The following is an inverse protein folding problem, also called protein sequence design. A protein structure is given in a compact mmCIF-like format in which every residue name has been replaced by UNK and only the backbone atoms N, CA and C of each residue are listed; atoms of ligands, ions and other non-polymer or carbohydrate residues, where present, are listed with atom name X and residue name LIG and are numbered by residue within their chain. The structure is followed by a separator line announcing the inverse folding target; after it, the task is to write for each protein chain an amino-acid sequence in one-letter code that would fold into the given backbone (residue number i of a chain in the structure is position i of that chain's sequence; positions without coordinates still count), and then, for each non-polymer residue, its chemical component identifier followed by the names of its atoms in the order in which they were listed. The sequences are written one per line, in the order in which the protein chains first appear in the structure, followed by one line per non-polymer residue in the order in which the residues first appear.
data_IF_978532314007
#
_entry.id   IF_978532314007
#
_cell.length_a   1.000
_cell.length_b   1.000
_cell.length_c   1.000
_cell.angle_alpha   90.00
_cell.angle_beta   90.00
_cell.angle_gamma   90.00
#
_symmetry.space_group_name_H-M   'P 1'
#
loop_
_entity.id
_entity.type
_entity.pdbx_description
1 polymer ?
#
# COMPACT_ATOMS: atom_id res chain seq x y z
N UNK A 1 53.93 -20.06 21.78
CA UNK A 1 52.97 -19.99 22.38
C UNK A 1 52.99 -18.96 23.76
N UNK A 2 52.40 -18.15 23.96
CA UNK A 2 52.48 -17.14 25.51
C UNK A 2 51.11 -16.72 25.95
N UNK A 3 50.49 -17.10 26.65
CA UNK A 3 49.15 -16.24 27.32
C UNK A 3 49.65 -14.65 27.79
N UNK A 4 48.48 -14.24 27.55
CA UNK A 4 48.77 -12.68 28.45
C UNK A 4 47.41 -12.25 28.98
N UNK A 5 46.95 -11.95 29.80
CA UNK A 5 45.52 -11.78 30.99
C UNK A 5 45.07 -10.44 30.68
N UNK A 6 43.83 -10.54 31.13
CA UNK A 6 42.42 -10.07 30.94
C UNK A 6 42.76 -8.87 31.94
N UNK A 7 42.82 -7.53 31.90
CA UNK A 7 41.97 -6.55 32.27
C UNK A 7 41.00 -5.93 31.52
N UNK A 8 39.55 -5.89 32.00
CA UNK A 8 38.22 -5.40 31.77
C UNK A 8 37.71 -4.57 32.76
N UNK A 9 38.21 -2.98 32.38
CA UNK A 9 37.49 -2.20 33.06
C UNK A 9 36.10 -1.56 32.22
N UNK A 10 35.04 -1.70 32.40
CA UNK A 10 33.88 -1.49 31.91
C UNK A 10 33.43 0.09 32.43
N UNK A 11 32.69 0.73 31.54
CA UNK A 11 32.40 2.26 31.88
C UNK A 11 30.88 1.83 31.29
N UNK A 12 29.94 2.44 32.68
CA UNK A 12 28.31 2.01 32.42
C UNK A 12 27.59 3.31 32.55
N UNK A 13 27.68 3.68 31.66
CA UNK A 13 26.86 4.88 31.68
C UNK A 13 25.01 4.96 31.42
N UNK A 14 24.82 4.70 32.39
CA UNK A 14 23.03 4.53 31.99
C UNK A 14 22.64 5.89 31.65
N UNK A 15 21.69 5.89 30.79
CA UNK A 15 20.64 6.78 30.15
C UNK A 15 19.45 6.45 31.17
N UNK A 16 18.43 7.10 31.56
CA UNK A 16 17.14 6.61 32.15
C UNK A 16 16.18 6.94 31.08
N UNK A 17 15.33 5.88 31.49
CA UNK A 17 13.53 5.86 30.51
C UNK A 17 12.61 7.43 31.40
N UNK A 18 12.25 8.02 30.20
CA UNK A 18 11.18 8.92 30.50
C UNK A 18 10.22 8.58 29.86
N UNK A 19 9.22 7.75 30.15
CA UNK A 19 8.08 7.49 29.86
C UNK A 19 6.65 8.01 30.36
N UNK A 20 6.02 8.69 29.36
CA UNK A 20 4.43 9.24 29.97
C UNK A 20 3.47 8.36 29.04
N UNK A 21 2.28 8.39 30.16
CA UNK A 21 1.37 7.44 29.75
C UNK A 21 0.41 8.02 30.52
N UNK A 22 -0.98 8.50 30.09
CA UNK A 22 -2.33 9.48 30.42
C UNK A 22 -2.90 8.28 30.23
N UNK A 23 -4.08 7.88 30.82
CA UNK A 23 -5.21 7.56 31.15
C UNK A 23 -6.36 8.23 31.93
N UNK A 24 -7.71 7.96 31.17
CA UNK A 24 -8.63 8.24 31.76
C UNK A 24 -8.72 8.77 33.23
N UNK A 25 -9.76 9.86 33.23
CA UNK A 25 -10.21 10.12 34.61
C UNK A 25 -11.48 11.32 34.74
N UNK A 26 -12.23 10.52 35.23
CA UNK A 26 -13.47 11.07 35.29
C UNK A 26 -14.09 11.68 36.93
N UNK A 27 -14.86 13.15 36.73
CA UNK A 27 -15.93 13.75 37.78
C UNK A 27 -15.86 15.02 37.99
N UNK A 28 -16.89 15.70 37.83
CA UNK A 28 -17.48 16.57 38.02
C UNK A 28 -17.24 16.97 39.54
N UNK A 29 -17.89 18.45 39.79
CA UNK A 29 -19.25 19.09 39.72
C UNK A 29 -19.09 20.45 39.57
N UNK A 30 -20.45 21.22 39.22
CA UNK A 30 -20.86 22.50 39.68
C UNK A 30 -20.23 23.31 40.09
N UNK A 31 -20.52 24.90 39.75
CA UNK A 31 -21.29 25.51 38.71
C UNK A 31 -20.77 27.27 38.61
N UNK A 32 -21.94 28.40 38.20
CA UNK A 32 -22.41 28.60 37.55
C UNK A 32 -22.60 29.70 36.45
N UNK A 33 -23.73 29.68 35.60
CA UNK A 33 -24.22 31.19 34.86
C UNK A 33 -23.34 32.16 34.57
N UNK A 34 -23.08 32.03 33.19
CA UNK A 34 -23.48 33.59 32.71
C UNK A 34 -24.13 33.61 30.91
N UNK A 35 -24.44 34.07 30.46
CA UNK A 35 -25.00 34.20 29.32
C UNK A 35 -24.08 34.82 28.08
N UNK A 36 -24.36 34.05 27.14
CA UNK A 36 -24.50 34.38 25.53
C UNK A 36 -24.77 33.39 24.49
N UNK A 37 -26.03 34.24 23.60
CA UNK A 37 -26.22 33.18 22.79
C UNK A 37 -25.34 33.30 20.81
N UNK A 38 -25.33 32.36 20.80
CA UNK A 38 -25.09 32.43 19.18
C UNK A 38 -25.78 31.39 18.34
N UNK A 39 -26.34 31.40 17.71
CA UNK A 39 -27.63 30.39 16.59
C UNK A 39 -27.00 29.80 15.49
N UNK A 40 -26.71 28.39 15.19
CA UNK A 40 -26.42 27.53 13.76
C UNK A 40 -26.70 26.59 13.72
N UNK A 41 -28.65 26.44 13.80
CA UNK A 41 -29.26 24.87 13.25
C UNK A 41 -28.83 24.00 13.30
N UNK A 42 -29.01 23.12 13.74
CA UNK A 42 -28.21 21.53 13.59
C UNK A 42 -29.84 20.71 13.43
N UNK A 43 -30.35 20.35 12.02
CA UNK A 43 -31.47 19.47 11.99
C UNK A 43 -31.06 18.23 12.07
N UNK A 44 -32.10 17.66 13.34
CA UNK A 44 -31.82 16.12 13.42
C UNK A 44 -33.25 15.47 12.79
N UNK A 45 -32.49 14.48 12.13
CA UNK A 45 -33.26 13.14 12.08
C UNK A 45 -32.70 12.16 11.81
N UNK A 46 -33.05 11.21 13.48
CA UNK A 46 -32.64 9.55 13.35
C UNK A 46 -33.45 8.83 13.22
N UNK A 47 -33.60 8.10 11.78
CA UNK A 47 -34.71 6.27 11.80
C UNK A 47 -32.91 5.62 11.94
N UNK A 48 -33.41 4.22 12.58
CA UNK A 48 -32.80 3.36 12.77
C UNK A 48 -33.10 2.46 11.39
N UNK A 49 -32.11 1.74 10.12
CA UNK A 49 -33.05 0.66 9.10
C UNK A 49 -31.95 -0.20 8.95
N UNK A 50 -32.31 -1.57 9.84
CA UNK A 50 -31.18 -2.58 9.49
C UNK A 50 -30.91 -3.10 8.08
N UNK A 51 -30.25 -3.18 7.40
CA UNK A 51 -29.92 -4.27 6.01
C UNK A 51 -30.33 -3.74 4.84
N UNK A 52 -29.46 -3.76 4.66
CA UNK A 52 -29.29 -3.93 2.91
C UNK A 52 -26.83 -3.55 2.13
N UNK A 53 -27.39 -5.39 1.87
CA UNK A 53 -25.88 -5.69 1.08
C UNK A 53 -26.23 -4.85 -0.19
N UNK A 54 -25.54 -3.02 -0.90
CA UNK A 54 -25.75 -3.23 -2.23
C UNK A 54 -24.90 -1.49 -2.51
N UNK A 55 -24.14 -1.34 -3.27
CA UNK A 55 -23.62 -2.36 -4.24
C UNK A 55 -22.54 -1.44 -5.15
N UNK A 56 -21.81 -2.40 -5.36
CA UNK A 56 -20.34 -2.14 -6.04
C UNK A 56 -21.04 -1.87 -7.71
N UNK A 57 -21.90 -1.40 -8.13
CA UNK A 57 -22.25 -2.19 -9.42
C UNK A 57 -22.52 -0.70 -10.20
N UNK A 58 -21.56 -0.13 -10.35
CA UNK A 58 -21.60 0.75 -11.65
C UNK A 58 -20.22 1.41 -12.46
N UNK A 59 -19.44 0.35 -12.51
CA UNK A 59 -18.28 0.51 -13.25
C UNK A 59 -18.54 0.17 -14.87
N UNK A 60 -18.49 0.71 -15.81
CA UNK A 60 -19.20 0.27 -16.86
C UNK A 60 -18.56 -0.54 -17.70
N UNK A 61 -19.00 -2.35 -18.13
CA UNK A 61 -18.58 -3.09 -18.15
C UNK A 61 -17.95 -3.64 -19.71
N UNK A 62 -17.82 -2.09 -20.44
CA UNK A 62 -17.91 -2.45 -22.26
C UNK A 62 -16.47 -2.82 -22.83
N UNK A 63 -15.34 -2.81 -22.02
CA UNK A 63 -14.27 -3.29 -22.62
C UNK A 63 -13.65 -4.92 -22.07
N UNK A 64 -14.69 -5.90 -22.34
CA UNK A 64 -14.60 -7.19 -21.86
C UNK A 64 -15.00 -8.45 -22.80
N UNK A 65 -15.31 -7.37 -23.87
CA UNK A 65 -14.84 -8.94 -25.40
C UNK A 65 -13.55 -9.01 -25.63
N UNK A 66 -13.47 -10.26 -24.73
CA UNK A 66 -11.91 -10.94 -24.76
C UNK A 66 -11.83 -12.33 -24.36
N UNK A 67 -12.63 -13.33 -24.37
CA UNK A 67 -12.58 -14.56 -24.13
C UNK A 67 -12.51 -14.99 -22.75
N UNK A 68 -13.36 -15.77 -22.18
CA UNK A 68 -12.92 -17.13 -21.35
C UNK A 68 -12.48 -17.57 -20.34
N UNK A 69 -11.85 -16.23 -19.94
CA UNK A 69 -10.73 -16.00 -18.08
C UNK A 69 -11.34 -14.65 -17.64
N UNK A 70 -11.80 -15.11 -16.39
CA UNK A 70 -12.11 -13.67 -15.87
C UNK A 70 -10.68 -12.39 -16.03
N UNK A 71 -11.32 -11.96 -16.81
CA UNK A 71 -10.44 -10.32 -16.97
C UNK A 71 -10.38 -9.76 -15.96
N UNK A 72 -9.16 -9.82 -15.39
CA UNK A 72 -8.89 -9.22 -14.62
C UNK A 72 -7.99 -7.56 -14.74
N UNK A 73 -8.35 -6.42 -14.63
CA UNK A 73 -8.70 -5.24 -15.21
C UNK A 73 -6.94 -4.58 -15.53
N UNK A 74 -6.93 -3.48 -15.26
CA UNK A 74 -5.07 -3.05 -15.42
C UNK A 74 -4.61 -3.91 -14.94
N UNK A 75 -3.15 -4.30 -15.28
CA UNK A 75 -2.56 -5.27 -15.08
C UNK A 75 -1.08 -4.59 -14.45
N UNK A 76 -1.26 -2.75 -14.89
CA UNK A 76 -0.13 -1.62 -14.41
C UNK A 76 -0.92 -0.95 -13.33
N UNK A 77 0.01 -1.01 -12.63
CA UNK A 77 -0.46 0.23 -11.54
C UNK A 77 0.63 1.35 -11.28
N UNK A 78 0.25 2.81 -11.51
CA UNK A 78 1.15 3.97 -11.32
C UNK A 78 1.26 4.46 -10.03
N UNK A 79 2.64 5.16 -10.01
CA UNK A 79 3.00 5.61 -8.69
C UNK A 79 3.41 6.93 -9.19
N UNK A 80 2.99 7.73 -8.34
CA UNK A 80 3.49 9.69 -8.10
C UNK A 80 5.54 9.45 -8.15
N UNK A 81 5.78 10.47 -8.23
CA UNK A 81 7.30 11.13 -8.24
C UNK A 81 7.45 10.61 -7.08
N UNK A 82 9.16 9.90 -6.75
CA UNK A 82 9.42 8.98 -5.23
C UNK A 82 8.91 8.39 -4.48
N UNK A 83 7.43 8.06 -5.01
CA UNK A 83 6.50 7.20 -4.19
C UNK A 83 6.38 5.82 -4.32
N UNK A 84 6.12 5.16 -3.50
CA UNK A 84 5.49 3.36 -3.72
C UNK A 84 4.72 3.50 -2.84
N UNK A 85 3.70 4.06 -2.40
CA UNK A 85 2.00 4.33 -2.30
C UNK A 85 1.17 3.98 -3.14
N UNK A 86 0.10 3.01 -3.04
CA UNK A 86 -0.63 2.48 -4.10
C UNK A 86 -1.75 3.31 -4.15
N UNK A 87 -2.33 4.54 -4.96
CA UNK A 87 -3.43 5.37 -5.17
C UNK A 87 -4.12 4.38 -5.15
N UNK A 88 -5.77 5.07 -3.94
CA UNK A 88 -7.13 4.69 -3.98
C UNK A 88 -7.44 3.85 -5.18
N UNK A 89 -7.36 4.36 -6.14
CA UNK A 89 -7.63 3.84 -7.54
C UNK A 89 -7.64 2.73 -8.11
N UNK A 90 -6.36 2.13 -7.71
CA UNK A 90 -5.98 0.85 -7.96
C UNK A 90 -6.37 -0.23 -6.68
N UNK A 91 -6.47 -0.06 -5.48
CA UNK A 91 -7.12 -0.95 -4.88
C UNK A 91 -7.80 -1.71 -5.19
N UNK A 92 -9.18 -1.61 -5.72
CA UNK A 92 -9.98 -2.56 -6.14
C UNK A 92 -9.17 -3.72 -7.12
N UNK A 93 -8.57 -3.14 -8.05
CA UNK A 93 -8.06 -3.87 -9.09
C UNK A 93 -7.27 -4.65 -8.15
N UNK A 94 -6.00 -4.16 -7.43
CA UNK A 94 -5.28 -5.19 -6.51
C UNK A 94 -6.07 -6.53 -5.72
N UNK A 95 -7.13 -5.81 -5.27
CA UNK A 95 -7.99 -6.75 -4.54
C UNK A 95 -8.64 -7.86 -5.38
N UNK A 96 -8.95 -8.09 -6.77
CA UNK A 96 -9.72 -8.75 -8.12
C UNK A 96 -8.76 -9.45 -7.81
N UNK A 97 -7.04 -9.05 -8.30
CA UNK A 97 -5.85 -9.79 -9.16
C UNK A 97 -6.21 -10.81 -7.73
N UNK A 98 -5.95 -10.27 -6.82
CA UNK A 98 -6.30 -11.27 -4.82
C UNK A 98 -7.06 -12.24 -5.27
N UNK A 99 -7.92 -12.13 -5.23
CA UNK A 99 -9.28 -12.91 -5.36
C UNK A 99 -9.72 -13.97 -6.21
N UNK A 100 -8.68 -13.59 -7.54
CA UNK A 100 -8.66 -14.54 -8.37
C UNK A 100 -7.44 -15.27 -8.07
N UNK A 101 -6.42 -15.06 -7.83
CA UNK A 101 -5.39 -16.36 -7.03
C UNK A 101 -5.81 -16.95 -6.13
N UNK A 102 -6.43 -16.41 -4.80
CA UNK A 102 -7.37 -16.92 -4.08
C UNK A 102 -7.82 -18.57 -4.46
N UNK A 103 -8.79 -18.07 -5.64
CA UNK A 103 -9.89 -19.16 -5.93
C UNK A 103 -9.20 -19.76 -6.87
N UNK A 104 -7.67 -19.77 -7.58
CA UNK A 104 -6.94 -20.41 -8.43
C UNK A 104 -5.67 -20.67 -7.89
N UNK A 105 -5.21 -21.89 -6.75
CA UNK A 105 -4.20 -22.04 -6.27
C UNK A 105 -3.17 -22.50 -7.01
N UNK A 106 -3.35 -22.86 -8.19
CA UNK A 106 -2.21 -23.36 -9.20
C UNK A 106 -1.85 -22.28 -9.74
N UNK A 107 -2.44 -20.81 -10.22
CA UNK A 107 -2.04 -19.77 -10.37
C UNK A 107 -0.74 -18.78 -9.92
N UNK A 108 -0.39 -18.14 -10.38
CA UNK A 108 0.97 -17.49 -10.12
C UNK A 108 1.25 -16.35 -10.43
N UNK A 109 1.84 -15.03 -9.54
CA UNK A 109 1.90 -14.18 -10.28
C UNK A 109 3.62 -13.86 -9.86
N UNK A 110 4.14 -12.76 -11.28
CA UNK A 110 4.98 -12.04 -10.43
C UNK A 110 4.88 -10.47 -10.77
N UNK A 111 5.37 -9.56 -9.58
CA UNK A 111 5.00 -8.05 -9.38
C UNK A 111 6.51 -7.37 -10.31
N UNK A 112 6.47 -6.80 -10.92
CA UNK A 112 7.52 -6.23 -11.60
C UNK A 112 7.19 -4.23 -11.50
N UNK A 113 8.72 -3.98 -10.65
CA UNK A 113 8.46 -2.99 -9.98
C UNK A 113 8.98 -2.32 -10.43
N UNK A 114 9.04 -0.57 -11.46
CA UNK A 114 9.77 0.17 -12.27
C UNK A 114 10.06 1.39 -11.63
N UNK A 115 10.90 2.31 -12.22
CA UNK A 115 10.98 3.26 -11.58
C UNK A 115 11.06 4.36 -13.12
N UNK A 116 11.29 5.92 -13.45
CA UNK A 116 11.97 6.58 -14.06
C UNK A 116 13.17 7.07 -14.01
N UNK A 117 14.06 7.24 -14.85
CA UNK A 117 15.48 7.54 -15.20
C UNK A 117 16.30 8.59 -14.31
N UNK A 118 15.08 9.31 -13.30
CA UNK A 118 15.65 10.45 -12.22
C UNK A 118 16.28 9.54 -11.13
N UNK A 119 17.75 9.66 -10.97
CA UNK A 119 18.29 9.49 -9.50
C UNK A 119 19.05 8.60 -9.85
N UNK A 120 19.87 7.78 -8.93
CA UNK A 120 21.15 6.44 -9.19
C UNK A 120 20.13 5.34 -9.47
N UNK A 121 20.96 5.07 -10.46
CA UNK A 121 20.55 2.77 -11.10
C UNK A 121 20.14 2.24 -9.55
N UNK A 122 21.08 2.09 -8.39
CA UNK A 122 20.98 1.60 -6.99
C UNK A 122 19.78 2.06 -6.44
N UNK A 123 19.33 3.42 -6.57
CA UNK A 123 18.11 3.99 -5.64
C UNK A 123 16.99 3.42 -6.08
N UNK A 124 17.00 3.46 -7.91
CA UNK A 124 15.74 3.13 -8.64
C UNK A 124 15.36 1.83 -8.74
N UNK A 125 16.44 0.92 -8.37
CA UNK A 125 16.52 -0.53 -8.49
C UNK A 125 15.41 -1.08 -6.81
N UNK A 126 16.00 -0.32 -5.97
CA UNK A 126 15.84 -0.31 -4.48
C UNK A 126 13.38 0.37 -4.50
N UNK A 127 13.98 1.46 -5.04
CA UNK A 127 12.14 1.86 -5.52
C UNK A 127 11.29 1.34 -6.36
N UNK A 128 11.81 0.56 -7.28
CA UNK A 128 11.29 -0.51 -7.77
C UNK A 128 10.37 -1.71 -6.82
N UNK A 129 11.75 -2.02 -6.31
CA UNK A 129 11.22 -3.20 -5.33
C UNK A 129 10.47 -2.73 -4.18
N UNK A 130 10.68 -1.51 -3.50
CA UNK A 130 9.27 -1.29 -2.56
C UNK A 130 8.32 -0.81 -3.03
N UNK A 131 7.93 -0.64 -4.57
CA UNK A 131 6.17 -0.91 -5.14
C UNK A 131 6.16 -2.22 -5.56
N UNK A 132 7.41 -3.14 -6.04
CA UNK A 132 6.63 -4.66 -6.10
C UNK A 132 5.59 -5.12 -4.99
N UNK A 133 6.82 -4.68 -3.73
CA UNK A 133 6.40 -5.48 -2.50
C UNK A 133 5.17 -4.47 -2.10
N UNK A 134 4.84 -3.31 -2.28
CA UNK A 134 3.61 -2.61 -1.69
C UNK A 134 2.64 -3.48 -2.65
N UNK A 135 2.63 -4.17 -3.42
CA UNK A 135 1.63 -4.44 -4.27
C UNK A 135 1.54 -5.55 -4.01
N UNK A 136 2.78 -6.54 -3.57
CA UNK A 136 2.66 -7.91 -2.72
C UNK A 136 1.88 -7.69 -1.19
N UNK A 137 2.09 -6.98 -0.44
CA UNK A 137 1.87 -6.97 0.61
C UNK A 137 0.22 -6.98 0.41
N UNK A 138 -0.19 -5.80 -0.37
CA UNK A 138 -1.85 -5.45 -0.64
C UNK A 138 -2.24 -6.90 -1.26
N UNK A 139 -1.83 -7.54 -2.22
CA UNK A 139 -2.18 -9.05 -2.76
C UNK A 139 -2.54 -9.88 -1.81
N UNK A 140 -1.84 -9.88 -0.69
CA UNK A 140 -1.70 -10.87 0.65
C UNK A 140 -2.64 -10.18 1.51
N UNK A 141 -2.57 -8.96 1.89
CA UNK A 141 -4.20 -8.30 2.68
C UNK A 141 -5.51 -8.78 2.07
N UNK A 142 -5.66 -8.66 0.68
CA UNK A 142 -6.63 -9.00 -0.40
C UNK A 142 -7.12 -10.41 -0.14
N UNK A 143 -5.93 -11.58 0.19
CA UNK A 143 -6.27 -13.15 0.62
C UNK A 143 -5.66 -13.88 -0.24
N UNK A 144 -4.73 -12.97 -1.23
CA UNK A 144 -3.71 -13.89 -1.99
C UNK A 144 -2.76 -14.83 -1.10
N UNK A 145 -2.04 -16.28 -1.35
CA UNK A 145 -1.50 -16.55 -0.68
C UNK A 145 -0.08 -16.15 -1.14
N UNK A 146 1.10 -16.20 -0.50
CA UNK A 146 2.31 -15.44 -0.42
C UNK A 146 3.43 -16.29 -1.76
N UNK A 147 2.79 -17.66 -1.47
CA UNK A 147 3.46 -19.14 -2.53
C UNK A 147 2.91 -19.06 -3.86
N UNK A 148 2.17 -17.69 -4.19
CA UNK A 148 1.66 -17.40 -5.92
C UNK A 148 2.00 -16.48 -5.77
N UNK A 149 3.13 -15.48 -5.07
CA UNK A 149 3.41 -14.20 -5.69
C UNK A 149 5.32 -14.17 -5.48
N UNK A 150 5.56 -13.66 -6.75
CA UNK A 150 7.24 -13.82 -6.89
C UNK A 150 7.14 -11.72 -6.71
N UNK A 151 8.22 -10.92 -6.66
CA UNK A 151 8.60 -9.55 -6.58
C UNK A 151 9.64 -9.55 -6.95
N UNK A 152 9.95 -8.63 -8.13
CA UNK A 152 11.60 -8.53 -8.94
C UNK A 152 10.98 -7.07 -9.43
N UNK A 153 12.46 -6.17 -9.32
CA UNK A 153 12.81 -5.14 -9.53
C UNK A 153 13.37 -4.81 -10.74
N UNK A 154 13.33 -4.46 -11.56
CA UNK A 154 13.90 -3.33 -12.95
C UNK A 154 14.17 -2.30 -12.76
N UNK A 155 13.97 -1.85 -11.50
CA UNK A 155 14.50 0.06 -11.55
C UNK A 155 13.91 0.53 -12.90
N UNK A 156 14.77 1.47 -13.25
CA UNK A 156 14.89 2.35 -14.74
C UNK A 156 15.53 1.58 -15.71
N UNK A 157 15.69 -0.06 -15.50
CA UNK A 157 16.40 -0.22 -16.77
C UNK A 157 15.56 -0.66 -17.70
N UNK A 158 14.09 -0.86 -17.49
CA UNK A 158 13.20 -1.49 -18.04
C UNK A 158 11.29 -0.49 -18.67
N UNK A 159 12.18 0.84 -19.20
CA UNK A 159 11.53 1.76 -19.62
C UNK A 159 9.89 1.39 -20.91
N UNK A 160 9.50 1.89 -20.48
CA UNK A 160 8.62 1.89 -21.91
C UNK A 160 8.10 2.78 -22.58
N UNK A 161 8.57 4.18 -22.24
CA UNK A 161 8.51 5.20 -22.97
C UNK A 161 10.34 6.27 -22.72
N UNK A 162 10.87 6.30 -23.77
CA UNK A 162 11.83 6.63 -23.92
C UNK A 162 12.42 8.32 -23.86
N UNK A 163 11.40 9.33 -23.79
CA UNK A 163 11.85 10.63 -23.40
C UNK A 163 12.01 10.90 -22.17
N UNK A 164 12.57 12.15 -22.12
CA UNK A 164 12.79 12.96 -20.35
C UNK A 164 12.12 14.15 -20.52
N UNK A 165 11.06 13.58 -20.49
CA UNK A 165 9.82 14.22 -19.74
C UNK A 165 8.94 13.44 -18.60
N UNK A 166 8.26 14.83 -18.16
CA UNK A 166 7.35 13.89 -17.00
C UNK A 166 5.89 12.91 -18.10
N UNK A 167 5.90 13.35 -19.21
CA UNK A 167 4.84 12.49 -19.59
C UNK A 167 5.45 11.32 -19.79
N UNK A 168 6.06 11.14 -20.20
CA UNK A 168 7.20 9.53 -20.09
C UNK A 168 7.28 8.94 -18.64
N UNK A 169 7.99 9.94 -17.72
CA UNK A 169 8.35 9.35 -16.66
C UNK A 169 7.14 8.96 -15.63
N UNK A 170 5.82 9.94 -15.80
CA UNK A 170 4.77 8.66 -15.43
C UNK A 170 4.13 6.97 -15.91
N UNK A 171 4.81 7.06 -16.70
CA UNK A 171 4.45 5.31 -17.31
C UNK A 171 5.81 4.71 -16.71
N UNK A 172 7.24 5.02 -17.12
CA UNK A 172 7.98 3.95 -16.59
C UNK A 172 7.76 4.09 -15.03
N UNK A 173 7.19 5.15 -13.90
CA UNK A 173 6.99 4.82 -12.34
C UNK A 173 5.73 3.90 -12.28
N UNK A 174 5.92 2.53 -12.53
CA UNK A 174 4.95 1.83 -12.86
C UNK A 174 5.02 0.33 -11.75
N UNK A 175 4.30 -0.63 -11.73
CA UNK A 175 4.23 -1.99 -11.30
C UNK A 175 3.89 -2.87 -12.54
N UNK A 176 3.93 -4.00 -12.96
CA UNK A 176 3.15 -4.69 -13.48
C UNK A 176 2.78 -5.93 -12.99
N UNK A 177 1.37 -6.47 -13.14
CA UNK A 177 1.54 -7.37 -12.33
C UNK A 177 1.33 -9.07 -14.15
N UNK A 178 2.48 -9.60 -13.90
CA UNK A 178 2.47 -10.73 -14.83
C UNK A 178 1.61 -11.94 -14.32
N UNK A 179 1.51 -12.76 -15.03
CA UNK A 179 0.95 -14.17 -14.93
C UNK A 179 2.34 -14.91 -15.47
N UNK A 180 2.36 -16.03 -14.44
CA UNK A 180 3.49 -17.12 -15.00
C UNK A 180 2.72 -17.94 -16.03
N UNK A 181 2.92 -18.70 -16.92
CA UNK A 181 2.65 -19.58 -17.73
C UNK A 181 2.87 -20.91 -16.76
N UNK A 182 1.96 -21.71 -17.13
CA UNK A 182 1.90 -23.04 -17.10
C UNK A 182 2.58 -24.66 -17.51
#
# INVERSE_FOLDING_TARGET
MKRLCVKVTGVVLALALAGCNTTTGSGVSDSSAADLASSSSYSGSSTSGAGSATSFASLPLDSLSGSGTAQTGSKTIYFDFDSYQIKSEFQPVVAAHAAYLAANPAAKVRLEGHADERGTREYNMALGERRANAVASLFVAAGASSSQINSVSYGEEQPIANCHDESCWSKNRRALIQYEAK
#
